data_IF_485664756923
#
_entry.id   IF_485664756923
#
_cell.length_a   1.000
_cell.length_b   1.000
_cell.length_c   1.000
_cell.angle_alpha   90.00
_cell.angle_beta   90.00
_cell.angle_gamma   90.00
#
_symmetry.space_group_name_H-M   'P 1'
#
loop_
_entity.id
_entity.type
_entity.pdbx_description
1 polymer ?
#
# COMPACT_ATOMS: atom_id res chain seq x y z
N UNK A 1 -9.32 -4.06 27.84
CA UNK A 1 -9.88 -4.57 26.98
C UNK A 1 -10.16 -3.46 26.18
N UNK A 2 -9.87 -3.26 25.44
CA UNK A 2 -10.51 -2.94 23.24
C UNK A 2 -10.80 -3.97 22.76
N UNK A 3 -11.36 -3.46 21.33
CA UNK A 3 -11.38 -4.26 20.16
C UNK A 3 -10.62 -4.38 19.25
N UNK A 4 -9.86 -5.00 18.81
CA UNK A 4 -8.96 -5.05 17.84
C UNK A 4 -10.21 -4.46 16.36
N UNK A 5 -9.35 -3.42 15.83
CA UNK A 5 -10.22 -2.63 14.64
C UNK A 5 -10.49 -3.19 13.31
N UNK A 6 -9.58 -4.72 13.25
CA UNK A 6 -9.44 -5.34 12.21
C UNK A 6 -10.90 -6.70 12.16
N UNK A 7 -10.82 -7.48 13.06
CA UNK A 7 -11.51 -8.54 13.40
C UNK A 7 -12.30 -8.49 14.18
N UNK A 8 -12.45 -7.74 15.40
CA UNK A 8 -13.24 -7.58 16.34
C UNK A 8 -12.68 -7.65 17.81
N UNK A 9 -11.97 -8.81 17.76
CA UNK A 9 -11.41 -9.54 18.76
C UNK A 9 -11.01 -8.64 19.70
N UNK A 10 -11.19 -9.09 21.32
CA UNK A 10 -10.87 -8.28 22.68
C UNK A 10 -9.60 -8.66 22.23
N UNK A 11 -8.60 -7.46 22.83
CA UNK A 11 -7.30 -7.50 23.03
C UNK A 11 -6.57 -6.10 24.00
N UNK A 12 -5.49 -6.33 24.48
CA UNK A 12 -4.44 -6.04 25.50
C UNK A 12 -3.77 -5.25 24.90
N UNK A 13 -3.68 -5.50 23.87
CA UNK A 13 -2.42 -4.59 22.94
C UNK A 13 -2.54 -3.18 23.32
N UNK A 14 -1.20 -2.49 23.34
CA UNK A 14 -1.61 -0.98 23.31
C UNK A 14 -1.90 -0.33 21.86
N UNK A 15 -2.44 0.64 21.99
CA UNK A 15 -3.07 1.09 21.00
C UNK A 15 -1.83 1.88 19.92
N UNK A 16 -1.93 1.44 18.59
CA UNK A 16 -0.90 2.31 17.36
C UNK A 16 -2.09 3.33 16.80
N UNK A 17 -1.58 4.53 17.46
CA UNK A 17 -2.47 6.00 17.24
C UNK A 17 -3.71 5.78 17.52
N UNK A 18 -4.34 5.40 16.92
CA UNK A 18 -6.29 5.62 17.62
C UNK A 18 -7.01 4.10 17.17
N UNK A 19 -5.89 3.09 17.01
CA UNK A 19 -6.07 1.57 16.54
C UNK A 19 -5.44 0.97 17.69
N UNK A 20 -6.69 0.17 17.90
CA UNK A 20 -5.78 -1.46 18.36
C UNK A 20 -6.14 -2.43 17.63
N UNK A 21 -4.71 -3.13 18.18
CA UNK A 21 -4.70 -4.75 16.86
C UNK A 21 -4.60 -5.73 17.83
N UNK A 22 -5.29 -7.25 17.84
CA UNK A 22 -4.86 -8.49 18.00
C UNK A 22 -3.60 -8.60 17.67
N UNK A 23 -3.29 -9.67 18.36
CA UNK A 23 -1.52 -10.47 18.00
C UNK A 23 -1.63 -11.14 16.82
N UNK A 24 -2.59 -11.75 16.34
CA UNK A 24 -3.11 -12.12 15.01
C UNK A 24 -3.00 -11.73 14.11
N UNK A 25 -3.45 -9.86 14.09
CA UNK A 25 -3.69 -9.69 13.28
C UNK A 25 -2.30 -8.58 12.88
N UNK A 26 -1.62 -8.36 14.25
CA UNK A 26 -0.37 -7.61 13.98
C UNK A 26 0.79 -9.08 13.37
N UNK A 27 0.15 -10.12 13.81
CA UNK A 27 1.50 -11.23 12.96
C UNK A 27 0.98 -11.02 11.78
N UNK A 28 -0.16 -11.27 10.74
CA UNK A 28 -0.35 -11.18 9.79
C UNK A 28 0.05 -9.64 8.97
N UNK A 29 -0.03 -8.49 9.61
CA UNK A 29 0.58 -7.38 9.19
C UNK A 29 2.34 -7.51 8.78
N UNK A 30 2.66 -8.23 9.91
CA UNK A 30 4.19 -8.55 10.47
C UNK A 30 4.76 -9.43 8.71
N UNK A 31 3.75 -9.85 8.62
CA UNK A 31 4.56 -10.77 7.32
C UNK A 31 4.06 -10.41 5.87
N UNK A 32 2.89 -9.49 5.50
CA UNK A 32 3.12 -9.03 4.72
C UNK A 32 4.06 -8.03 4.65
N UNK A 33 4.27 -7.11 5.39
CA UNK A 33 5.51 -6.39 5.36
C UNK A 33 7.23 -7.00 5.58
N UNK A 34 6.93 -8.63 5.78
CA UNK A 34 8.36 -8.75 5.22
C UNK A 34 8.73 -9.24 3.80
N UNK A 35 7.24 -9.90 3.29
CA UNK A 35 7.84 -10.60 1.87
C UNK A 35 6.45 -9.72 0.97
N UNK A 36 6.11 -8.28 0.75
CA UNK A 36 5.03 -8.10 0.32
C UNK A 36 5.03 -6.39 0.40
N UNK A 37 3.70 -5.98 -0.36
CA UNK A 37 4.25 -4.36 -0.79
C UNK A 37 3.56 -3.53 0.48
N UNK A 38 4.12 -3.34 0.98
CA UNK A 38 3.93 -1.42 2.24
C UNK A 38 3.96 -0.36 1.15
N UNK A 39 1.98 0.08 1.50
CA UNK A 39 1.73 1.39 0.60
C UNK A 39 1.56 2.26 2.33
N UNK A 40 2.26 3.38 2.39
CA UNK A 40 2.99 4.21 4.00
C UNK A 40 2.34 5.62 3.46
N UNK A 41 2.00 5.75 4.26
CA UNK A 41 1.68 7.49 4.09
C UNK A 41 2.24 8.24 5.21
N UNK A 42 3.52 9.08 4.86
CA UNK A 42 4.49 9.92 5.73
C UNK A 42 3.46 11.02 6.95
N UNK A 43 3.73 10.68 8.37
CA UNK A 43 3.51 11.81 9.07
C UNK A 43 3.58 12.82 8.41
N UNK A 44 5.38 13.39 7.83
CA UNK A 44 5.47 14.36 7.43
C UNK A 44 5.45 14.72 5.85
N UNK A 45 5.00 15.82 4.95
CA UNK A 45 4.25 16.51 4.48
C UNK A 45 3.51 15.19 3.44
N UNK A 46 3.03 14.32 3.98
CA UNK A 46 2.09 13.84 3.13
C UNK A 46 1.84 13.10 2.29
N UNK A 47 3.35 12.61 2.03
CA UNK A 47 3.93 11.83 0.91
C UNK A 47 3.32 10.42 0.88
N UNK A 48 3.50 9.50 -0.05
CA UNK A 48 3.21 7.95 0.52
C UNK A 48 4.03 7.27 0.00
N UNK A 49 4.84 6.99 0.51
CA UNK A 49 6.36 5.72 0.05
C UNK A 49 5.38 4.20 -0.38
N UNK A 50 6.53 3.64 -1.49
CA UNK A 50 5.61 1.75 -1.40
C UNK A 50 7.53 1.37 -1.28
N UNK A 51 7.10 0.59 -0.92
CA UNK A 51 8.02 -0.40 -0.16
C UNK A 51 7.73 -2.01 -0.45
N UNK A 52 8.42 -2.35 -1.97
CA UNK A 52 8.41 -3.96 -2.03
C UNK A 52 9.49 -4.52 -1.32
N UNK A 53 9.27 -5.63 0.14
CA UNK A 53 10.26 -6.34 0.67
C UNK A 53 10.57 -7.65 -0.19
N UNK A 54 9.76 -8.27 -1.07
CA UNK A 54 9.72 -9.41 -1.56
C UNK A 54 11.47 -9.02 -2.50
N UNK A 55 12.26 -9.80 -2.31
CA UNK A 55 13.42 -9.31 -3.27
C UNK A 55 13.67 -9.74 -4.36
N UNK A 56 12.51 -10.27 -5.16
CA UNK A 56 12.38 -11.35 -6.20
C UNK A 56 11.49 -10.45 -7.08
N UNK A 57 10.88 -9.09 -6.52
CA UNK A 57 10.10 -8.54 -7.17
C UNK A 57 10.90 -7.59 -8.64
N UNK A 58 10.27 -7.85 -9.57
CA UNK A 58 11.16 -6.85 -10.45
C UNK A 58 10.49 -5.78 -10.52
N UNK A 59 9.47 -5.35 -9.73
CA UNK A 59 9.46 -3.48 -10.01
C UNK A 59 9.71 -2.81 -8.39
N UNK A 60 10.05 -1.41 -8.24
CA UNK A 60 10.23 -0.93 -7.46
C UNK A 60 8.92 -0.02 -7.26
N UNK A 61 9.08 0.41 -5.67
CA UNK A 61 8.31 0.50 -4.95
C UNK A 61 7.78 2.63 -5.13
N UNK A 62 8.70 2.92 -5.05
CA UNK A 62 9.14 4.51 -4.93
C UNK A 62 8.36 5.20 -4.19
N UNK A 63 7.90 6.26 -4.84
CA UNK A 63 7.02 7.43 -4.42
C UNK A 63 5.89 7.92 -4.74
N UNK A 64 4.58 8.92 -4.05
CA UNK A 64 3.77 9.24 -4.55
C UNK A 64 2.81 10.41 -3.77
N UNK A 65 2.18 10.91 -4.84
CA UNK A 65 1.77 12.61 -3.85
C UNK A 65 0.37 12.35 -3.64
N UNK A 66 -0.50 11.26 -4.10
CA UNK A 66 -1.73 10.93 -3.99
C UNK A 66 -1.79 9.62 -3.67
N UNK A 67 -2.83 9.59 -3.06
CA UNK A 67 -3.41 8.23 -2.49
C UNK A 67 -4.04 7.29 -3.55
N UNK A 68 -4.42 7.70 -3.71
CA UNK A 68 -5.30 6.64 -5.45
C UNK A 68 -3.62 6.54 -5.80
N UNK A 69 -2.86 7.07 -6.60
CA UNK A 69 -1.91 6.77 -7.42
C UNK A 69 -0.85 5.83 -6.72
N UNK A 70 -0.96 6.17 -5.05
CA UNK A 70 0.28 5.20 -4.36
C UNK A 70 -0.82 3.91 -4.52
N UNK A 71 -2.31 3.71 -4.20
CA UNK A 71 -2.79 2.48 -4.14
C UNK A 71 -2.92 1.65 -5.05
N UNK A 72 -2.49 2.67 -6.16
CA UNK A 72 -3.10 1.86 -7.34
C UNK A 72 -2.13 1.05 -8.15
N UNK A 73 -0.30 1.93 -8.09
CA UNK A 73 0.78 1.27 -7.95
C UNK A 73 1.38 -0.07 -6.88
N UNK A 74 0.72 0.36 -5.73
CA UNK A 74 0.77 -0.76 -4.73
C UNK A 74 0.10 -2.21 -5.00
N UNK A 75 -1.48 -1.59 -5.61
CA UNK A 75 -2.42 -2.94 -5.96
C UNK A 75 -1.57 -3.46 -7.28
N UNK A 76 -0.99 -2.81 -8.56
CA UNK A 76 -0.04 -3.43 -9.31
C UNK A 76 0.81 -4.11 -9.31
N UNK A 77 1.49 -3.71 -8.43
CA UNK A 77 2.50 -4.11 -7.91
C UNK A 77 2.37 -5.65 -7.24
N UNK A 78 1.15 -5.90 -6.56
CA UNK A 78 0.56 -6.58 -5.58
C UNK A 78 0.11 -7.96 -6.60
N UNK A 79 -0.50 -7.64 -7.76
CA UNK A 79 -1.18 -7.97 -9.18
C UNK A 79 -0.37 -8.79 -9.87
N UNK A 80 0.82 -8.27 -9.87
CA UNK A 80 1.86 -8.41 -11.14
C UNK A 80 2.58 -9.58 -10.45
N UNK A 81 2.67 -9.20 -9.34
CA UNK A 81 3.69 -10.38 -8.35
C UNK A 81 3.42 -11.75 -7.78
N UNK A 82 1.44 -11.29 -7.47
CA UNK A 82 1.05 -12.10 -6.69
C UNK A 82 1.63 -11.85 -5.11
N UNK A 83 1.93 -11.29 -4.61
CA UNK A 83 1.73 -10.68 -3.30
C UNK A 83 0.59 -9.75 -2.75
N UNK A 84 0.54 -9.89 -1.40
CA UNK A 84 -0.08 -8.80 -0.75
C UNK A 84 0.23 -7.69 0.08
N UNK A 85 -0.61 -7.47 -0.05
CA UNK A 85 -0.57 -5.95 0.56
C UNK A 85 -0.69 -5.11 1.84
N UNK A 86 0.07 -4.28 2.12
CA UNK A 86 -0.66 -3.72 3.64
C UNK A 86 -0.71 -1.72 3.20
N UNK A 87 -1.62 -1.45 3.62
CA UNK A 87 -1.51 0.02 3.93
C UNK A 87 -1.51 0.52 5.27
N UNK A 88 -0.96 1.54 5.55
CA UNK A 88 -0.45 2.13 6.85
C UNK A 88 -1.04 3.66 6.63
N UNK A 89 -1.69 4.20 7.51
CA UNK A 89 -2.25 6.11 7.57
C UNK A 89 -1.21 6.39 8.95
N UNK A 90 0.02 6.58 9.06
CA UNK A 90 0.97 6.84 10.26
C UNK A 90 0.22 7.88 10.95
N UNK A 91 -0.33 8.99 10.12
CA UNK A 91 -1.39 10.36 10.78
C UNK A 91 -2.36 9.98 11.90
N UNK A 92 -2.92 8.32 11.53
CA UNK A 92 -3.88 7.49 12.50
C UNK A 92 -3.37 6.44 13.15
N UNK A 93 -2.17 6.50 12.67
CA UNK A 93 -2.12 4.82 13.52
C UNK A 93 -2.67 3.68 12.84
N UNK A 94 -3.36 3.80 11.97
CA UNK A 94 -4.31 2.72 10.87
C UNK A 94 -3.68 1.71 10.01
N UNK A 95 -3.61 0.90 10.19
CA UNK A 95 -3.08 -0.19 9.52
C UNK A 95 -4.13 -1.31 8.74
N UNK A 96 -4.56 -1.69 7.55
CA UNK A 96 -5.30 -2.46 6.66
C UNK A 96 -4.57 -3.27 5.55
N UNK A 97 -4.82 -4.26 5.19
CA UNK A 97 -4.60 -5.25 3.92
C UNK A 97 -5.20 -4.24 2.50
N UNK A 98 -4.57 -4.61 2.20
CA UNK A 98 -4.63 -2.94 1.04
C UNK A 98 -5.86 -3.39 0.56
N UNK A 99 -6.20 -5.16 0.12
CA UNK A 99 -7.12 -5.31 -0.45
C UNK A 99 -8.64 -5.14 0.17
N UNK A 100 -8.55 -5.35 1.65
CA UNK A 100 -9.48 -5.32 2.74
C UNK A 100 -9.72 -3.73 2.71
N UNK A 101 -8.68 -2.79 2.76
CA UNK A 101 -9.33 -1.46 2.05
C UNK A 101 -9.87 -0.87 1.57
N UNK A 102 -9.47 -1.26 0.15
CA UNK A 102 -10.44 -0.84 -1.17
C UNK A 102 -11.77 -1.84 -0.98
N UNK A 103 -11.69 -2.71 -0.17
CA UNK A 103 -12.70 -3.25 -0.36
C UNK A 103 -14.24 -2.70 0.84
N UNK A 104 -13.35 -2.26 1.62
CA UNK A 104 -14.04 -0.92 2.66
C UNK A 104 -14.15 0.10 1.90
N UNK A 105 -13.96 0.72 1.13
CA UNK A 105 -13.60 1.90 0.70
C UNK A 105 -13.93 2.05 -0.97
N UNK A 106 -15.24 1.78 -1.18
CA UNK A 106 -16.18 1.67 -2.60
C UNK A 106 -15.18 2.83 -3.27
N UNK A 107 -15.41 4.17 -3.41
CA UNK A 107 -14.92 5.34 -3.93
C UNK A 107 -13.74 5.38 -4.74
N UNK A 108 -12.83 4.79 -3.12
CA UNK A 108 -11.44 4.75 -3.96
C UNK A 108 -11.15 3.65 -4.56
N UNK A 109 -11.57 2.52 -4.35
CA UNK A 109 -11.78 1.56 -5.26
C UNK A 109 -11.87 1.50 -7.03
N UNK A 110 -12.71 2.55 -6.79
CA UNK A 110 -13.30 3.00 -7.86
C UNK A 110 -12.41 3.78 -8.71
N UNK A 111 -11.96 4.72 -8.18
CA UNK A 111 -10.67 5.82 -8.47
C UNK A 111 -9.24 5.16 -8.67
N UNK A 112 -9.27 4.03 -7.87
CA UNK A 112 -7.58 3.61 -8.15
C UNK A 112 -7.37 2.29 -9.58
N UNK A 113 -9.12 1.61 -9.82
CA UNK A 113 -9.20 0.95 -10.64
C UNK A 113 -9.11 1.87 -11.98
N UNK A 114 -9.83 2.73 -12.26
CA UNK A 114 -9.58 3.92 -13.18
C UNK A 114 -8.79 4.30 -13.49
N UNK A 115 -7.84 4.88 -12.29
CA UNK A 115 -5.77 5.03 -12.34
C UNK A 115 -5.09 3.78 -13.45
N UNK A 116 -5.75 2.17 -13.12
CA UNK A 116 -4.88 1.64 -13.29
C UNK A 116 -5.08 1.44 -15.09
N UNK A 117 -6.65 1.41 -15.22
CA UNK A 117 -7.27 1.39 -16.71
C UNK A 117 -6.47 2.31 -17.58
N UNK A 118 -5.82 3.37 -16.72
CA UNK A 118 -5.58 4.69 -17.81
C UNK A 118 -3.97 4.22 -17.77
N UNK A 119 -3.48 3.15 -19.07
CA UNK A 119 -2.36 3.40 -19.27
C UNK A 119 -1.22 4.36 -18.81
N UNK A 120 -0.12 4.17 -18.45
CA UNK A 120 0.84 5.85 -18.30
C UNK A 120 0.64 6.05 -19.71
N UNK A 121 0.67 7.40 -20.01
CA UNK A 121 1.27 8.28 -21.07
C UNK A 121 2.59 7.95 -20.72
N UNK A 122 3.38 7.69 -21.76
CA UNK A 122 4.62 7.11 -21.67
C UNK A 122 5.56 7.93 -19.90
N UNK A 123 6.55 7.19 -19.74
CA UNK A 123 7.51 7.73 -18.96
C UNK A 123 8.07 8.34 -19.13
N UNK A 124 8.39 9.46 -18.60
CA UNK A 124 9.39 10.73 -19.43
C UNK A 124 10.40 9.96 -19.14
N UNK A 125 11.07 9.54 -20.37
CA UNK A 125 12.70 9.17 -20.56
C UNK A 125 12.80 8.04 -21.29
N UNK A 126 12.15 7.36 -22.03
CA UNK A 126 12.41 6.18 -22.70
C UNK A 126 12.41 6.34 -24.54
N UNK A 127 11.83 7.61 -24.62
CA UNK A 127 12.23 8.47 -25.95
C UNK A 127 13.50 9.34 -26.11
N UNK A 128 14.29 9.87 -25.33
CA UNK A 128 15.52 9.95 -24.81
C UNK A 128 16.45 9.17 -25.19
N UNK A 129 16.26 7.86 -25.11
CA UNK A 129 17.44 6.97 -25.01
C UNK A 129 17.63 6.20 -26.56
N UNK A 130 16.53 6.37 -27.15
CA UNK A 130 16.31 5.80 -28.73
C UNK A 130 17.53 7.28 -29.18
N UNK A 131 16.95 8.57 -28.64
CA UNK A 131 17.61 9.67 -29.67
C UNK A 131 19.63 10.05 -29.74
N UNK A 132 20.12 9.12 -28.77
CA UNK A 132 21.49 8.91 -28.56
C UNK A 132 22.22 7.42 -29.27
N UNK A 133 21.20 6.69 -30.30
CA UNK A 133 22.01 5.50 -30.87
C UNK A 133 21.65 5.75 -32.15
N UNK A 134 21.27 6.67 -33.01
CA UNK A 134 20.90 7.56 -34.37
C UNK A 134 21.67 8.16 -34.68
#
# INVERSE_FOLDING_TARGET
>A
MAECARCGAFTDNEADGEYHYCDDCLADFATIEQSGVVVEQATEGGAYHLIVTDGDASLDGGQETSQVDALARGKYICDECGLNGVFKYAPSGSTWVLSEYLQAHPGIRQDVHERLRRVPDEPPGLLDRIRNFL
#
